data_IF_791113911439
#
_entry.id   IF_791113911439
#
_cell.length_a   1.000
_cell.length_b   1.000
_cell.length_c   1.000
_cell.angle_alpha   90.00
_cell.angle_beta   90.00
_cell.angle_gamma   90.00
#
_symmetry.space_group_name_H-M   'P 1'
#
loop_
_entity.id
_entity.type
_entity.pdbx_description
1 polymer ?
#
# COMPACT_ATOMS: atom_id res chain seq x y z
N UNK A 1 -0.51 -17.07 -0.11
CA UNK A 1 -0.11 -17.67 1.09
C UNK A 1 -0.52 -17.74 2.56
N UNK A 2 -1.06 -18.51 2.98
CA UNK A 2 -1.99 -18.17 4.08
C UNK A 2 -1.36 -18.75 5.10
N UNK A 3 0.38 -19.79 4.87
CA UNK A 3 1.33 -19.98 5.98
C UNK A 3 2.39 -19.28 5.14
N UNK A 4 3.36 -18.74 6.26
CA UNK A 4 4.48 -18.19 5.79
C UNK A 4 5.46 -19.00 6.15
N UNK A 5 6.47 -19.38 5.29
CA UNK A 5 7.27 -20.57 4.99
C UNK A 5 9.08 -19.96 4.52
N UNK A 6 9.74 -19.83 5.31
CA UNK A 6 11.32 -19.63 4.76
C UNK A 6 11.50 -20.29 3.58
N UNK A 7 11.47 -21.47 3.38
CA UNK A 7 11.96 -22.19 1.84
C UNK A 7 10.85 -21.75 0.83
N UNK A 8 9.64 -21.48 1.29
CA UNK A 8 9.08 -20.98 0.52
C UNK A 8 9.76 -20.16 -0.43
N UNK A 9 9.80 -19.05 0.76
CA UNK A 9 10.58 -17.59 0.05
C UNK A 9 11.86 -17.81 -0.61
N UNK A 10 12.67 -18.90 -0.34
CA UNK A 10 13.90 -19.00 -0.90
C UNK A 10 13.72 -19.43 -2.21
N UNK A 11 12.40 -20.20 -2.71
CA UNK A 11 12.19 -21.03 -4.18
C UNK A 11 12.02 -19.92 -4.85
N UNK A 12 11.38 -18.54 -4.70
CA UNK A 12 10.50 -17.59 -5.31
C UNK A 12 11.75 -17.35 -6.23
N UNK A 13 11.88 -17.42 -7.00
CA UNK A 13 12.79 -16.46 -8.06
C UNK A 13 12.50 -15.02 -8.43
N UNK A 14 12.96 -14.43 -8.66
CA UNK A 14 13.28 -12.83 -9.31
C UNK A 14 12.11 -12.17 -10.08
N UNK A 15 11.78 -13.42 -10.87
CA UNK A 15 10.83 -13.06 -11.94
C UNK A 15 9.69 -13.50 -11.18
N UNK A 16 9.57 -14.32 -10.79
CA UNK A 16 8.28 -15.07 -9.81
C UNK A 16 7.79 -13.66 -8.93
N UNK A 17 8.74 -13.01 -8.28
CA UNK A 17 8.59 -12.15 -7.53
C UNK A 17 8.16 -11.01 -8.07
N UNK A 18 8.93 -10.28 -9.27
CA UNK A 18 8.30 -9.61 -9.72
C UNK A 18 7.13 -9.67 -10.39
N UNK A 19 6.68 -10.66 -10.73
CA UNK A 19 5.37 -10.69 -11.28
C UNK A 19 4.59 -10.73 -9.99
N UNK A 20 4.27 -11.31 -8.68
CA UNK A 20 3.94 -11.44 -7.47
C UNK A 20 3.53 -9.98 -6.82
N UNK A 21 4.53 -8.75 -6.94
CA UNK A 21 4.47 -7.76 -6.59
C UNK A 21 3.78 -7.01 -7.19
N UNK A 22 3.85 -6.80 -8.66
CA UNK A 22 3.46 -6.07 -10.15
C UNK A 22 2.36 -6.76 -9.73
N UNK A 23 1.33 -7.58 -9.50
CA UNK A 23 -0.09 -8.09 -9.89
C UNK A 23 -1.15 -7.30 -8.68
N UNK A 24 -1.71 -6.64 -9.51
CA UNK A 24 -2.95 -6.37 -9.08
C UNK A 24 -3.92 -7.10 -8.51
N UNK A 25 -3.55 -8.06 -8.52
CA UNK A 25 -4.70 -9.10 -7.50
C UNK A 25 -4.28 -9.59 -6.29
N UNK A 26 -2.53 -9.24 -6.21
CA UNK A 26 -1.69 -9.49 -4.88
C UNK A 26 -2.64 -9.01 -3.66
N UNK A 27 -3.05 -9.65 -2.36
CA UNK A 27 -3.43 -9.64 -1.25
C UNK A 27 -2.60 -9.25 -0.52
N UNK A 28 -2.08 -7.90 -0.05
CA UNK A 28 -1.54 -7.23 1.17
C UNK A 28 -1.83 -7.23 2.02
N UNK A 29 -1.94 -7.55 3.23
CA UNK A 29 -2.18 -8.09 4.19
C UNK A 29 -1.69 -7.07 5.28
N UNK A 30 -2.31 -5.75 6.04
CA UNK A 30 -2.03 -4.43 6.98
C UNK A 30 -1.55 -3.29 5.22
N UNK A 31 -0.42 -2.86 5.57
CA UNK A 31 0.09 -1.78 4.47
C UNK A 31 0.95 -2.21 4.20
N UNK A 32 1.37 -1.02 3.10
CA UNK A 32 2.57 -1.05 1.78
C UNK A 32 4.01 -1.72 2.40
N UNK A 33 4.37 -0.83 3.58
CA UNK A 33 5.52 -0.94 4.57
C UNK A 33 5.58 -2.79 5.03
N UNK A 34 4.52 -3.47 4.69
CA UNK A 34 4.47 -4.88 5.02
C UNK A 34 5.12 -5.20 3.89
N UNK A 35 4.89 -4.94 2.48
CA UNK A 35 5.56 -5.69 1.07
C UNK A 35 7.03 -5.42 1.23
N UNK A 36 7.66 -4.26 1.74
CA UNK A 36 8.77 -3.52 1.96
C UNK A 36 9.30 -4.72 2.50
N UNK A 37 9.10 -4.90 3.72
CA UNK A 37 9.49 -5.81 4.84
C UNK A 37 9.88 -6.95 4.35
N UNK A 38 8.35 -7.52 3.50
CA UNK A 38 8.66 -8.80 2.88
C UNK A 38 9.66 -9.22 1.81
N UNK A 39 9.73 -8.19 1.04
CA UNK A 39 10.83 -7.96 -0.34
C UNK A 39 12.19 -8.26 0.50
N UNK A 40 12.55 -7.15 1.53
CA UNK A 40 13.73 -7.27 2.66
C UNK A 40 14.18 -8.52 2.79
N UNK A 41 12.51 -9.42 3.65
CA UNK A 41 13.50 -10.73 3.81
C UNK A 41 13.70 -11.85 3.05
N UNK A 42 13.52 -11.33 1.90
CA UNK A 42 13.18 -12.20 0.58
C UNK A 42 14.73 -12.28 -0.06
N UNK A 43 15.21 -10.79 -0.45
CA UNK A 43 16.50 -10.61 -1.32
C UNK A 43 17.66 -10.86 -0.20
N UNK A 44 17.14 -10.83 1.37
CA UNK A 44 18.77 -11.44 2.12
C UNK A 44 18.14 -13.30 1.60
N UNK A 45 17.29 -13.72 2.40
CA UNK A 45 17.38 -15.24 1.63
C UNK A 45 17.75 -15.33 0.15
N UNK A 46 17.55 -14.48 -0.38
CA UNK A 46 18.13 -14.80 -1.47
C UNK A 46 20.10 -14.60 -1.82
N UNK A 47 20.37 -13.56 -1.08
CA UNK A 47 21.90 -13.40 -0.87
C UNK A 47 22.40 -14.14 0.26
N UNK A 48 21.81 -14.52 0.70
CA UNK A 48 21.92 -16.07 2.20
C UNK A 48 21.64 -17.05 2.21
N UNK A 49 21.49 -18.09 0.83
CA UNK A 49 20.94 -18.99 0.35
C UNK A 49 20.96 -20.61 1.89
N UNK A 50 22.15 -20.19 2.48
CA UNK A 50 22.32 -21.06 3.49
C UNK A 50 21.67 -20.92 5.29
N UNK A 51 21.19 -19.86 5.19
CA UNK A 51 20.37 -18.84 6.42
C UNK A 51 18.93 -20.47 6.59
N UNK A 52 19.25 -20.71 7.58
CA UNK A 52 18.07 -21.69 8.15
C UNK A 52 17.55 -21.53 9.04
N UNK A 53 17.37 -20.12 10.00
CA UNK A 53 16.69 -19.89 11.14
C UNK A 53 15.28 -20.04 10.82
N UNK A 54 14.89 -19.20 11.88
CA UNK A 54 13.45 -19.35 12.14
C UNK A 54 12.27 -18.22 11.51
N UNK A 55 11.15 -17.74 10.97
CA UNK A 55 10.62 -16.75 10.26
C UNK A 55 10.33 -15.34 11.62
N UNK A 56 10.94 -15.74 12.85
CA UNK A 56 10.84 -14.61 14.10
C UNK A 56 11.97 -14.06 13.82
N UNK A 57 13.16 -14.47 13.58
CA UNK A 57 14.40 -14.00 13.30
C UNK A 57 14.41 -13.68 12.22
N UNK A 58 13.72 -14.05 11.41
CA UNK A 58 14.43 -13.59 9.91
C UNK A 58 14.11 -12.31 9.32
N UNK A 59 14.03 -11.52 10.88
CA UNK A 59 13.55 -9.80 9.87
C UNK A 59 15.05 -9.27 10.91
N UNK A 60 15.12 -9.88 12.33
CA UNK A 60 16.18 -9.19 12.72
C UNK A 60 17.68 -9.62 12.43
N UNK A 61 17.75 -10.69 11.67
CA UNK A 61 18.97 -11.19 11.30
C UNK A 61 19.04 -10.34 9.48
N UNK A 62 17.93 -10.36 9.41
CA UNK A 62 17.96 -9.48 7.71
C UNK A 62 18.94 -7.93 8.51
N UNK A 63 18.17 -7.31 9.21
CA UNK A 63 18.70 -6.41 9.91
C UNK A 63 19.95 -5.91 9.87
N UNK A 64 20.69 -6.63 10.60
CA UNK A 64 21.87 -7.19 11.27
C UNK A 64 22.88 -7.27 9.95
N UNK A 65 22.22 -8.09 8.87
CA UNK A 65 23.26 -8.58 8.00
C UNK A 65 23.57 -7.16 6.83
N UNK A 66 22.37 -6.40 6.86
CA UNK A 66 22.09 -4.96 5.90
C UNK A 66 23.28 -3.70 6.50
N UNK A 67 22.92 -3.75 8.24
CA UNK A 67 23.69 -3.23 8.86
C UNK A 67 25.41 -3.13 9.06
N UNK A 68 25.51 -4.15 9.39
CA UNK A 68 26.98 -4.61 8.87
C UNK A 68 27.33 -4.22 7.81
N UNK A 69 26.88 -4.32 6.49
CA UNK A 69 27.28 -4.59 5.21
C UNK A 69 27.44 -2.59 4.83
N UNK A 70 26.67 -1.82 5.59
CA UNK A 70 26.30 -0.27 5.41
C UNK A 70 27.96 0.14 4.94
N UNK A 71 28.65 -0.09 5.75
CA UNK A 71 29.89 0.39 5.18
C UNK A 71 30.66 -0.07 4.11
N UNK A 72 30.77 -0.73 3.39
CA UNK A 72 30.90 -1.67 2.26
C UNK A 72 30.40 -0.28 1.16
N UNK A 73 29.44 0.27 0.82
CA UNK A 73 28.88 0.96 -0.18
C UNK A 73 28.50 2.41 0.45
N UNK A 74 29.34 3.07 1.08
CA UNK A 74 29.36 4.71 1.58
C UNK A 74 28.26 5.37 0.83
N UNK A 75 28.70 5.69 -0.42
CA UNK A 75 28.19 6.72 -1.67
C UNK A 75 26.74 6.25 -1.99
N UNK A 76 26.05 4.84 -2.12
CA UNK A 76 25.01 4.58 -2.83
C UNK A 76 24.77 3.80 -2.03
N UNK A 77 23.19 3.45 -2.46
CA UNK A 77 22.29 2.83 -1.62
C UNK A 77 22.16 1.06 -1.86
N UNK A 78 22.05 -0.25 -1.24
CA UNK A 78 22.29 -1.07 -1.83
C UNK A 78 21.70 -1.60 -2.98
N UNK A 79 20.41 -1.17 -3.24
CA UNK A 79 19.86 -1.84 -4.64
C UNK A 79 20.99 -1.22 -6.12
N UNK A 80 21.97 -0.34 -5.87
CA UNK A 80 22.84 0.53 -6.72
C UNK A 80 23.88 -0.47 -7.12
N UNK A 81 23.95 -1.66 -6.08
CA UNK A 81 25.66 -2.30 -5.98
C UNK A 81 25.55 -3.15 -6.99
N UNK A 82 26.75 -3.80 -7.48
CA UNK A 82 26.31 -5.15 -8.21
C UNK A 82 25.39 -6.28 -7.55
N UNK A 83 25.76 -6.26 -6.20
CA UNK A 83 24.57 -7.27 -5.68
C UNK A 83 23.35 -7.04 -5.62
N UNK A 84 22.82 -5.96 -5.64
CA UNK A 84 21.46 -5.32 -5.38
C UNK A 84 20.63 -5.33 -6.56
N UNK A 85 21.61 -4.78 -7.57
CA UNK A 85 21.16 -4.18 -9.49
C UNK A 85 20.05 -5.39 -9.64
N UNK A 86 19.98 -6.26 -9.49
CA UNK A 86 18.80 -7.65 -9.94
C UNK A 86 17.30 -7.82 -9.17
N UNK A 87 17.70 -7.06 -8.08
CA UNK A 87 16.65 -6.71 -7.73
C UNK A 87 15.79 -5.64 -7.81
N UNK A 88 16.32 -4.49 -7.74
CA UNK A 88 15.89 -3.35 -8.59
C UNK A 88 14.47 -3.82 -9.48
N UNK A 89 14.32 -4.17 -10.27
CA UNK A 89 13.28 -4.61 -11.22
C UNK A 89 12.17 -5.27 -10.12
N UNK A 90 12.28 -5.64 -8.84
CA UNK A 90 11.09 -6.18 -8.15
C UNK A 90 11.19 -4.88 -7.26
N UNK A 91 11.97 -4.51 -6.46
CA UNK A 91 11.62 -3.09 -5.79
C UNK A 91 10.92 -1.77 -6.70
N UNK A 92 11.30 -1.65 -7.88
CA UNK A 92 10.13 -0.85 -8.55
C UNK A 92 8.65 -0.72 -8.09
N UNK A 93 8.05 -1.97 -7.91
CA UNK A 93 6.62 -2.40 -8.17
C UNK A 93 6.20 -1.88 -6.83
N UNK A 94 6.93 -1.24 -5.27
CA UNK A 94 6.94 -0.81 -4.10
C UNK A 94 5.72 0.47 -4.73
N UNK A 95 4.82 1.00 -3.76
CA UNK A 95 4.20 2.32 -4.07
C UNK A 95 4.88 2.86 -2.40
N UNK A 96 5.93 3.70 -2.75
CA UNK A 96 6.84 4.27 -2.16
C UNK A 96 5.91 5.28 -1.70
N UNK A 97 5.23 6.08 -1.92
CA UNK A 97 4.13 6.63 -2.14
C UNK A 97 3.74 6.38 -0.53
N UNK A 98 2.77 5.37 -0.25
CA UNK A 98 1.99 5.15 0.92
C UNK A 98 2.68 4.14 1.69
N UNK A 99 4.46 4.23 1.90
CA UNK A 99 5.40 4.22 2.98
C UNK A 99 5.90 5.71 3.17
N UNK A 100 5.71 6.10 2.43
CA UNK A 100 6.63 7.88 3.60
C UNK A 100 5.30 8.60 3.96
N UNK A 101 4.06 8.04 3.51
CA UNK A 101 3.43 8.85 4.50
C UNK A 101 3.02 8.27 5.57
N UNK A 102 3.49 7.86 6.12
CA UNK A 102 4.02 7.11 7.65
C UNK A 102 5.56 7.66 8.55
N UNK A 103 5.33 8.42 9.65
CA UNK A 103 6.87 9.27 9.14
C UNK A 103 7.75 7.70 10.13
N UNK A 104 7.20 6.36 11.01
CA UNK A 104 7.84 5.42 11.26
C UNK A 104 8.44 4.92 9.97
N UNK A 105 7.70 4.26 9.43
CA UNK A 105 8.22 3.62 8.14
C UNK A 105 9.36 4.83 7.09
N UNK A 106 8.69 5.94 7.15
CA UNK A 106 9.76 6.52 6.52
C UNK A 106 11.24 6.85 7.03
N UNK A 107 11.04 6.91 8.04
CA UNK A 107 12.61 6.93 8.63
C UNK A 107 13.74 5.28 8.57
N UNK A 108 12.21 4.45 9.11
CA UNK A 108 12.85 2.94 8.54
C UNK A 108 13.49 2.87 7.32
N UNK A 109 13.09 3.27 6.26
CA UNK A 109 13.15 3.04 4.72
C UNK A 109 14.27 4.02 3.72
N UNK A 110 14.68 4.95 4.85
CA UNK A 110 15.66 5.93 4.54
C UNK A 110 17.01 5.25 5.20
N UNK A 111 16.56 5.34 6.90
CA UNK A 111 17.68 4.24 7.80
C UNK A 111 18.53 3.20 7.25
N UNK A 112 17.43 2.43 6.72
CA UNK A 112 17.66 1.10 5.95
C UNK A 112 18.63 1.03 4.87
N UNK A 113 18.65 2.61 4.04
CA UNK A 113 19.61 2.57 2.86
C UNK A 113 19.56 1.67 1.56
N UNK A 114 17.96 0.68 1.42
CA UNK A 114 18.30 -0.21 0.69
C UNK A 114 17.82 0.59 -0.98
N UNK A 115 16.96 1.40 -0.82
CA UNK A 115 15.98 2.13 -1.87
C UNK A 115 17.07 2.82 -2.24
N UNK A 116 17.09 3.58 -3.89
CA UNK A 116 18.12 4.56 -4.41
C UNK A 116 16.88 5.88 -3.81
N UNK A 117 18.32 7.04 -3.40
CA UNK A 117 17.55 8.17 -2.71
C UNK A 117 16.93 8.79 -3.32
N UNK A 118 17.11 8.97 -5.21
CA UNK A 118 16.75 9.61 -5.63
C UNK A 118 14.97 9.02 -5.86
N UNK A 119 14.84 7.76 -6.05
CA UNK A 119 13.41 7.39 -6.17
C UNK A 119 13.10 7.54 -4.76
N UNK A 120 13.16 8.00 -3.33
CA UNK A 120 12.83 8.50 -2.72
C UNK A 120 12.44 10.32 -2.84
N UNK A 121 13.21 10.87 -2.83
CA UNK A 121 13.21 12.24 -2.69
C UNK A 121 11.93 12.39 -3.86
N UNK A 122 12.43 11.81 -5.39
CA UNK A 122 11.12 12.10 -5.99
C UNK A 122 9.88 12.05 -5.54
N UNK A 123 9.59 11.13 -4.69
CA UNK A 123 7.95 10.95 -4.17
C UNK A 123 7.90 11.56 -3.09
N UNK A 124 8.64 12.49 -2.25
CA UNK A 124 8.16 12.96 -1.18
C UNK A 124 7.94 14.06 -1.91
N UNK A 125 8.54 14.69 -2.77
CA UNK A 125 8.32 15.86 -3.75
C UNK A 125 7.16 16.02 -4.35
N UNK A 126 6.48 14.88 -4.77
CA UNK A 126 5.20 14.37 -5.31
C UNK A 126 4.07 14.59 -4.33
N UNK A 127 4.25 13.63 -3.25
CA UNK A 127 3.11 13.92 -1.82
C UNK A 127 3.27 15.31 -1.30
N UNK A 128 4.62 16.02 -1.26
CA UNK A 128 4.35 17.34 -0.91
C UNK A 128 3.18 17.83 -1.70
N UNK A 129 3.67 17.95 -3.01
CA UNK A 129 2.57 18.93 -4.08
C UNK A 129 1.30 18.44 -4.37
N UNK A 130 1.33 16.93 -3.97
CA UNK A 130 -0.34 16.52 -3.33
C UNK A 130 -0.79 16.89 -2.27
N UNK A 131 -0.27 17.08 -1.26
CA UNK A 131 -0.92 17.87 0.03
C UNK A 131 -1.03 18.96 -0.22
N UNK A 132 -0.35 19.94 -1.01
CA UNK A 132 -0.51 21.59 -1.21
C UNK A 132 -2.16 21.35 -2.31
N UNK A 133 -2.44 20.70 -2.61
CA UNK A 133 -3.20 20.51 -3.62
C UNK A 133 -4.38 20.14 -2.99
N UNK A 134 -4.33 18.79 -2.29
CA UNK A 134 -5.66 18.66 -1.04
C UNK A 134 -6.16 19.47 -0.53
N UNK A 135 -5.59 21.01 -0.02
CA UNK A 135 -5.28 21.56 1.03
C UNK A 135 -5.98 23.16 0.11
N UNK A 136 -5.19 23.38 -0.66
CA UNK A 136 -6.04 24.68 -1.72
C UNK A 136 -6.15 24.93 -3.14
N UNK A 137 -6.24 23.75 -4.01
CA UNK A 137 -7.56 23.29 -5.05
C UNK A 137 -8.40 22.99 -4.92
N UNK A 138 -8.75 23.03 -3.56
CA UNK A 138 -10.38 22.19 -3.13
C UNK A 138 -10.97 20.89 -3.54
N UNK A 139 -9.59 20.03 -4.05
CA UNK A 139 -9.93 18.76 -4.56
C UNK A 139 -10.78 17.69 -3.77
N UNK A 140 -11.60 17.23 -4.30
CA UNK A 140 -12.65 16.45 -3.89
C UNK A 140 -12.16 15.11 -3.75
N UNK A 141 -10.85 14.88 -5.04
CA UNK A 141 -10.40 13.24 -4.67
C UNK A 141 -11.25 12.52 -6.47
N UNK A 142 -10.77 11.70 -6.62
CA UNK A 142 -11.13 11.10 -7.76
C UNK A 142 -12.55 11.26 -8.19
N UNK A 143 -13.11 11.37 -9.28
CA UNK A 143 -13.97 11.32 -10.23
C UNK A 143 -14.47 10.89 -11.29
N UNK A 144 -13.38 10.29 -11.80
CA UNK A 144 -13.28 8.80 -12.75
C UNK A 144 -12.83 7.88 -12.93
N UNK A 145 -13.27 6.69 -13.07
CA UNK A 145 -12.70 5.64 -13.30
C UNK A 145 -11.51 5.21 -13.80
N UNK A 146 -10.42 5.34 -13.81
CA UNK A 146 -8.93 4.68 -14.92
C UNK A 146 -8.96 3.21 -13.74
N UNK A 147 -8.86 2.57 -14.45
CA UNK A 147 -8.53 1.12 -14.11
C UNK A 147 -6.79 1.20 -13.70
N UNK A 148 -6.60 0.91 -15.07
CA UNK A 148 -4.97 0.85 -15.04
C UNK A 148 -4.31 1.96 -13.58
N UNK A 149 -4.86 3.06 -13.94
CA UNK A 149 -3.93 3.69 -12.83
C UNK A 149 -4.62 3.64 -11.26
N UNK A 150 -5.78 3.25 -11.05
CA UNK A 150 -6.06 2.41 -9.34
C UNK A 150 -5.25 1.01 -9.55
N UNK A 151 -4.94 0.29 -10.09
CA UNK A 151 -4.18 -1.34 -10.49
C UNK A 151 -2.73 -0.78 -10.14
N UNK A 152 -2.25 0.33 -10.26
CA UNK A 152 -0.65 0.88 -10.45
C UNK A 152 -0.40 2.02 -9.34
N UNK A 153 -1.15 2.77 -8.62
CA UNK A 153 -0.90 3.43 -7.88
C UNK A 153 -1.63 3.77 -6.65
N UNK A 154 -2.88 2.82 -6.44
CA UNK A 154 -3.51 2.88 -5.42
C UNK A 154 -2.51 2.54 -3.84
N UNK A 155 -3.07 3.03 -2.85
CA UNK A 155 -2.87 2.35 -1.94
C UNK A 155 -3.09 0.39 -1.66
N UNK A 156 -2.60 -0.24 -1.13
CA UNK A 156 -2.30 -1.40 -1.29
C UNK A 156 -2.68 -2.06 0.45
N UNK A 157 -3.61 -2.39 1.04
CA UNK A 157 -4.18 -2.67 2.44
C UNK A 157 -4.93 -3.82 2.65
N UNK A 158 -4.86 -4.14 3.57
CA UNK A 158 -5.77 -4.96 4.40
C UNK A 158 -6.09 -5.63 5.97
N UNK A 159 -6.97 -6.72 5.90
CA UNK A 159 -7.01 -7.19 7.00
C UNK A 159 -7.45 -8.34 7.00
N UNK A 160 -6.93 -9.62 8.03
CA UNK A 160 -7.90 -10.74 8.60
C UNK A 160 -8.42 -10.35 9.67
N UNK A 161 -9.87 -11.18 9.48
CA UNK A 161 -11.04 -11.50 10.16
C UNK A 161 -10.61 -13.43 10.73
N UNK A 162 -10.15 -13.49 11.60
CA UNK A 162 -10.12 -14.63 12.50
C UNK A 162 -11.37 -15.29 12.43
N UNK A 163 -12.70 -14.81 12.71
CA UNK A 163 -14.24 -15.10 13.23
C UNK A 163 -15.03 -14.25 12.62
N UNK A 164 -16.32 -14.66 12.60
CA UNK A 164 -17.28 -13.34 12.50
C UNK A 164 -17.21 -12.88 14.07
N UNK A 165 -17.57 -11.86 13.83
CA UNK A 165 -17.46 -10.58 15.09
C UNK A 165 -17.89 -9.05 14.32
N UNK A 166 -18.01 -8.70 15.40
CA UNK A 166 -17.52 -6.96 15.26
C UNK A 166 -16.06 -6.15 15.32
N UNK A 167 -16.15 -5.72 13.90
CA UNK A 167 -14.56 -5.08 14.05
C UNK A 167 -14.62 -3.72 13.18
N UNK A 168 -13.67 -2.99 14.05
CA UNK A 168 -13.30 -1.32 13.48
C UNK A 168 -12.31 -0.90 13.54
N UNK A 169 -11.39 -0.61 12.12
CA UNK A 169 -10.34 -0.16 12.16
C UNK A 169 -10.18 1.16 11.18
N UNK A 170 -8.68 1.32 11.34
CA UNK A 170 -8.02 2.23 10.53
C UNK A 170 -7.05 1.58 9.74
N UNK A 171 -6.14 1.68 8.36
CA UNK A 171 -5.25 1.71 8.02
C UNK A 171 -4.19 3.11 8.69
N UNK A 172 -2.93 2.92 8.88
CA UNK A 172 -2.17 3.74 9.53
C UNK A 172 -1.47 4.70 8.07
N UNK A 173 -1.30 6.00 8.35
CA UNK A 173 -0.64 6.92 7.51
C UNK A 173 -1.49 8.41 6.84
N UNK A 174 -0.67 9.28 6.91
CA UNK A 174 -1.18 9.94 5.82
C UNK A 174 -2.13 10.06 4.74
N UNK A 175 -3.74 10.27 4.52
CA UNK A 175 -4.04 10.01 3.14
C UNK A 175 -4.97 11.29 3.35
N UNK A 176 -3.87 12.37 3.16
CA UNK A 176 -4.84 14.10 2.45
C UNK A 176 -5.54 14.27 3.53
N UNK A 177 -6.09 14.31 4.46
CA UNK A 177 -7.23 14.36 5.72
C UNK A 177 -8.20 13.81 5.43
N UNK A 178 -7.96 12.28 4.75
CA UNK A 178 -9.57 11.37 4.72
C UNK A 178 -8.97 10.13 5.58
N UNK A 179 -9.51 10.65 6.47
CA UNK A 179 -9.38 9.55 7.99
C UNK A 179 -10.50 8.02 7.42
N UNK A 180 -10.63 7.22 6.96
CA UNK A 180 -10.93 6.15 6.51
C UNK A 180 -11.39 5.43 7.70
N UNK A 181 -12.77 5.25 8.42
CA UNK A 181 -13.35 4.06 9.30
C UNK A 181 -13.89 2.75 8.01
N UNK A 182 -13.26 1.55 8.21
CA UNK A 182 -13.85 0.51 8.12
C UNK A 182 -14.42 -0.18 9.18
N UNK A 183 -15.39 -0.60 9.03
CA UNK A 183 -16.20 -1.58 10.11
C UNK A 183 -16.92 -2.47 9.35
N UNK A 184 -16.27 -4.03 9.74
CA UNK A 184 -17.29 -5.13 9.66
C UNK A 184 -18.16 -5.59 10.94
N UNK A 185 -19.30 -5.48 10.57
CA UNK A 185 -20.43 -5.50 11.46
C UNK A 185 -22.05 -6.21 10.73
N UNK A 186 -22.36 -7.05 11.23
CA UNK A 186 -23.48 -7.91 10.95
C UNK A 186 -23.62 -8.36 9.33
N UNK A 187 -22.14 -8.91 8.87
CA UNK A 187 -21.99 -9.05 7.43
C UNK A 187 -21.52 -7.78 6.31
N UNK A 188 -21.53 -6.82 6.54
CA UNK A 188 -21.97 -5.63 6.10
C UNK A 188 -19.97 -5.01 6.39
N UNK A 189 -19.38 -4.43 5.12
CA UNK A 189 -18.41 -3.87 5.27
C UNK A 189 -18.75 -2.34 4.95
N UNK A 190 -18.43 -1.46 6.25
CA UNK A 190 -19.13 -0.14 5.97
C UNK A 190 -17.86 0.65 6.10
N UNK A 191 -18.01 2.15 5.55
CA UNK A 191 -16.80 3.03 5.27
C UNK A 191 -17.64 4.12 6.24
N UNK A 192 -16.51 4.69 6.96
CA UNK A 192 -16.69 6.19 7.08
C UNK A 192 -15.50 7.09 6.96
N UNK A 193 -16.21 7.86 6.61
CA UNK A 193 -15.39 9.59 6.25
C UNK A 193 -15.38 9.85 7.80
N UNK A 194 -14.19 9.52 8.98
CA UNK A 194 -14.36 10.01 10.27
C UNK A 194 -13.86 11.52 10.43
N UNK A 195 -14.47 12.94 11.12
CA UNK A 195 -13.95 14.03 10.97
C UNK A 195 -14.42 14.78 12.08
N UNK A 196 -15.45 14.68 12.61
CA UNK A 196 -15.65 15.53 13.77
C UNK A 196 -16.36 14.25 15.04
N UNK A 197 -16.81 13.32 14.99
CA UNK A 197 -17.16 12.44 15.99
C UNK A 197 -16.51 11.36 16.66
N UNK A 198 -15.34 11.86 16.21
CA UNK A 198 -14.03 10.55 16.91
C UNK A 198 -13.29 10.85 16.73
N UNK A 199 -12.28 10.77 17.82
CA UNK A 199 -10.77 10.91 17.90
C UNK A 199 -10.04 10.35 16.20
N UNK A 200 -9.25 11.69 16.00
CA UNK A 200 -8.56 11.59 14.42
C UNK A 200 -7.13 11.35 14.88
N UNK A 201 -6.18 10.04 14.66
CA UNK A 201 -5.03 10.40 14.83
C UNK A 201 -4.04 10.82 13.91
N UNK A 202 -4.27 12.14 12.71
CA UNK A 202 -3.92 13.10 12.33
C UNK A 202 -4.63 14.13 11.56
N UNK A 203 -4.42 14.87 10.44
CA UNK A 203 -4.69 16.10 10.20
C UNK A 203 -6.39 15.15 9.71
N UNK A 204 -7.10 15.74 9.24
CA UNK A 204 -8.61 15.90 8.59
C UNK A 204 -9.01 16.88 7.50
N UNK A 205 -9.43 16.59 6.42
CA UNK A 205 -9.68 17.55 5.64
C UNK A 205 -11.38 18.21 5.82
N UNK A 206 -11.14 19.53 6.14
CA UNK A 206 -12.26 20.33 6.46
C UNK A 206 -13.47 20.72 5.08
N UNK A 207 -13.18 20.01 4.15
CA UNK A 207 -14.06 19.79 3.22
C UNK A 207 -15.13 19.30 2.77
N UNK A 208 -16.62 19.69 2.80
CA UNK A 208 -17.75 19.28 3.20
C UNK A 208 -17.70 18.19 2.61
N UNK A 209 -17.43 17.18 1.26
CA UNK A 209 -17.48 16.34 0.25
C UNK A 209 -16.12 15.59 0.02
N UNK A 210 -15.36 14.56 0.06
CA UNK A 210 -14.19 14.15 -0.32
C UNK A 210 -14.89 12.70 -1.11
N UNK A 211 -14.19 12.53 -2.27
CA UNK A 211 -14.12 10.93 -3.11
C UNK A 211 -13.18 10.32 -2.97
N UNK A 212 -13.21 8.90 -3.07
CA UNK A 212 -12.17 7.98 -2.86
C UNK A 212 -12.56 7.03 -4.47
N UNK A 213 -11.18 6.66 -4.96
CA UNK A 213 -11.62 5.94 -5.46
C UNK A 213 -11.15 4.17 -5.14
N UNK A 214 -11.68 3.04 -4.80
CA UNK A 214 -11.57 1.99 -4.59
C UNK A 214 -11.80 0.48 -5.37
N UNK A 215 -10.78 -0.34 -4.92
CA UNK A 215 -11.28 -1.66 -4.99
C UNK A 215 -11.22 -2.65 -3.84
N UNK A 216 -12.60 -3.18 -3.31
CA UNK A 216 -12.78 -3.89 -2.02
C UNK A 216 -12.90 -5.42 -2.57
N UNK A 217 -12.31 -6.22 -2.08
CA UNK A 217 -11.86 -7.72 -2.11
C UNK A 217 -11.48 -8.76 -1.12
N UNK A 218 -12.90 -9.57 -0.94
CA UNK A 218 -12.58 -10.53 0.02
C UNK A 218 -12.57 -11.88 -0.48
N UNK A 219 -11.56 -13.00 -0.35
CA UNK A 219 -11.01 -14.13 -0.01
C UNK A 219 -11.42 -15.24 1.29
N UNK A 220 -11.65 -16.05 1.64
CA UNK A 220 -11.47 -17.47 2.24
C UNK A 220 -11.13 -18.50 1.81
N UNK A 221 -9.98 -19.06 2.48
CA UNK A 221 -9.40 -20.24 1.79
C UNK A 221 -9.27 -21.07 2.61
N UNK A 222 -9.01 -22.95 2.16
CA UNK A 222 -9.55 -23.99 2.91
C UNK A 222 -7.82 -24.06 3.93
N UNK A 223 -7.47 -24.87 4.31
CA UNK A 223 -6.47 -25.48 5.37
C UNK A 223 -5.52 -25.49 4.65
N UNK A 224 -5.72 -25.56 3.17
CA UNK A 224 -4.72 -26.16 1.91
C UNK A 224 -4.27 -24.54 0.93
N UNK A 225 -4.74 -23.93 1.78
CA UNK A 225 -5.07 -22.54 1.10
C UNK A 225 -5.60 -21.99 -0.33
N UNK A 226 -6.67 -23.20 -0.85
CA UNK A 226 -7.38 -23.25 -1.71
C UNK A 226 -8.41 -22.41 -1.43
N UNK A 227 -8.86 -21.63 -2.69
CA UNK A 227 -9.99 -20.68 -2.87
C UNK A 227 -11.20 -21.34 -1.81
N UNK A 228 -12.12 -20.76 -1.32
CA UNK A 228 -13.59 -21.49 -0.46
C UNK A 228 -14.51 -20.40 -1.70
N UNK A 229 -14.47 -18.76 -0.94
CA UNK A 229 -14.91 -18.27 -1.58
C UNK A 229 -14.12 -16.58 -2.14
N UNK A 230 -14.81 -15.86 -3.09
CA UNK A 230 -14.21 -14.78 -3.34
C UNK A 230 -15.56 -13.73 -3.82
N UNK A 231 -15.39 -12.55 -2.98
CA UNK A 231 -16.09 -11.26 -3.28
C UNK A 231 -14.83 -9.98 -3.93
N UNK A 232 -15.70 -9.17 -4.36
CA UNK A 232 -15.35 -7.93 -4.86
C UNK A 232 -16.81 -6.78 -5.16
N UNK A 233 -16.45 -5.99 -4.91
CA UNK A 233 -16.87 -4.38 -5.23
C UNK A 233 -16.75 -4.15 -6.68
N UNK A 234 -15.65 -4.82 -7.48
CA UNK A 234 -15.17 -3.98 -8.44
C UNK A 234 -14.47 -2.46 -8.43
N UNK A 235 -14.43 -1.78 -9.33
CA UNK A 235 -13.83 -0.59 -9.22
C UNK A 235 -15.14 0.35 -9.17
N UNK A 236 -14.99 1.04 -7.91
CA UNK A 236 -16.10 2.30 -7.22
C UNK A 236 -15.66 3.94 -6.49
N UNK A 237 -15.96 4.48 -7.28
CA UNK A 237 -16.17 5.63 -6.69
C UNK A 237 -17.23 5.97 -5.34
N UNK A 238 -16.26 6.25 -4.29
CA UNK A 238 -17.54 6.70 -3.14
C UNK A 238 -16.73 8.33 -2.42
N UNK A 239 -18.09 9.02 -2.76
CA UNK A 239 -18.34 10.56 -2.15
C UNK A 239 -18.85 10.45 -0.68
N UNK A 240 -18.64 10.98 0.04
CA UNK A 240 -18.77 10.56 1.79
C UNK A 240 -18.85 12.12 1.92
N UNK A 241 -19.64 13.14 2.58
CA UNK A 241 -19.82 14.15 3.69
C UNK A 241 -18.87 13.58 5.66
N UNK A 242 -18.65 14.39 5.84
CA UNK A 242 -17.92 14.54 7.17
C UNK A 242 -18.69 13.33 7.86
N UNK A 243 -18.11 12.51 8.42
CA UNK A 243 -18.60 11.59 9.69
C UNK A 243 -20.50 10.79 9.19
N UNK A 244 -20.05 11.13 7.58
CA UNK A 244 -21.31 10.01 6.52
C UNK A 244 -20.71 8.23 6.68
N UNK A 245 -21.27 7.58 7.22
CA UNK A 245 -21.26 6.10 6.90
C UNK A 245 -21.72 5.68 5.58
N UNK A 246 -20.94 4.46 4.81
CA UNK A 246 -22.06 4.08 3.87
C UNK A 246 -21.44 2.19 3.64
N UNK A 247 -22.33 1.55 3.69
CA UNK A 247 -22.17 0.32 3.36
C UNK A 247 -21.83 -0.03 1.83
N UNK A 248 -20.42 -0.42 1.58
CA UNK A 248 -20.11 -1.11 0.12
C UNK A 248 -19.38 -2.02 -0.09
N UNK A 249 -20.35 -3.35 0.75
CA UNK A 249 -20.50 -4.67 0.17
C UNK A 249 -21.40 -5.35 1.40
N UNK A 250 -22.28 -5.95 0.97
CA UNK A 250 -23.16 -6.85 1.76
C UNK A 250 -22.31 -8.42 1.52
N UNK A 251 -22.22 -9.35 2.65
CA UNK A 251 -21.64 -10.52 2.26
C UNK A 251 -23.19 -11.02 2.80
N UNK A 252 -23.37 -12.29 2.17
CA UNK A 252 -24.58 -12.97 1.92
C UNK A 252 -24.16 -14.37 3.07
N UNK A 253 -24.75 -14.35 3.91
CA UNK A 253 -24.60 -15.31 5.17
C UNK A 253 -24.29 -16.64 4.70
N UNK A 254 -24.43 -16.82 3.88
CA UNK A 254 -24.89 -18.43 3.57
C UNK A 254 -23.24 -19.27 3.05
N UNK A 255 -22.10 -18.47 2.83
CA UNK A 255 -20.90 -18.70 2.44
C UNK A 255 -19.79 -17.92 2.80
N UNK A 256 -19.50 -17.22 3.78
CA UNK A 256 -18.58 -17.42 4.42
C UNK A 256 -18.23 -18.28 5.66
N UNK A 257 -17.10 -18.09 5.15
CA UNK A 257 -15.78 -18.88 5.76
C UNK A 257 -14.60 -18.20 6.20
N UNK A 258 -14.39 -18.71 7.74
CA UNK A 258 -13.79 -17.69 8.23
C UNK A 258 -12.20 -18.55 8.42
N UNK A 259 -11.27 -17.81 8.21
CA UNK A 259 -10.97 -16.77 8.61
C UNK A 259 -10.80 -15.61 6.95
N UNK A 260 -11.67 -14.77 7.08
CA UNK A 260 -11.57 -13.76 5.83
C UNK A 260 -10.64 -12.78 5.32
N UNK A 261 -10.20 -12.83 4.50
CA UNK A 261 -9.05 -12.20 4.42
C UNK A 261 -9.44 -10.95 2.92
N UNK A 262 -9.31 -9.60 3.84
CA UNK A 262 -9.99 -8.41 3.20
C UNK A 262 -8.51 -7.40 2.73
N UNK A 263 -9.02 -7.33 0.95
CA UNK A 263 -8.26 -6.58 0.79
C UNK A 263 -9.16 -5.37 0.00
N UNK A 264 -8.41 -4.16 0.30
CA UNK A 264 -8.45 -2.83 -0.20
C UNK A 264 -7.48 -2.26 -1.22
N UNK A 265 -7.71 -1.99 -2.16
CA UNK A 265 -6.73 -0.74 -2.62
C UNK A 265 -7.89 1.07 -3.13
N UNK A 266 -7.01 1.69 -2.08
CA UNK A 266 -7.57 2.97 -2.38
C UNK A 266 -7.02 3.90 -2.68
N UNK A 267 -7.49 4.75 -4.08
CA UNK A 267 -7.14 6.26 -4.59
C UNK A 267 -7.75 7.41 -3.91
N UNK A 268 -6.87 8.54 -2.97
CA UNK A 268 -7.33 9.48 -2.15
C UNK A 268 -7.55 10.77 -3.06
N UNK A 269 -6.48 10.82 -4.04
CA UNK A 269 -6.36 12.00 -4.55
C UNK A 269 -6.19 12.00 -6.12
N UNK A 270 -6.91 12.54 -6.91
CA UNK A 270 -6.54 12.74 -8.43
C UNK A 270 -5.68 12.54 -9.06
N UNK A 271 -4.77 11.71 -10.15
CA UNK A 271 -3.61 11.82 -10.61
C UNK A 271 -3.38 13.28 -11.23
N UNK A 272 -2.05 13.98 -11.32
CA UNK A 272 -2.29 15.39 -12.12
C UNK A 272 -2.01 14.63 -13.65
N UNK A 273 -3.54 15.63 -14.25
CA UNK A 273 -3.15 15.16 -15.69
C UNK A 273 -2.26 15.74 -16.22
N UNK A 274 -1.51 15.32 -17.02
CA UNK A 274 -0.08 15.28 -17.65
C UNK A 274 -0.18 16.66 -18.42
N UNK A 275 -0.17 17.92 -17.89
CA UNK A 275 -0.07 18.62 -18.40
C UNK A 275 0.85 18.48 -19.89
N UNK A 276 0.40 18.59 -21.18
CA UNK A 276 0.78 18.59 -22.71
C UNK A 276 1.57 20.14 -22.14
N UNK A 277 2.89 19.83 -22.36
CA UNK A 277 3.56 21.33 -22.12
C UNK A 277 2.95 22.45 -22.33
N UNK A 278 2.42 23.33 -21.62
CA UNK A 278 1.84 24.78 -22.21
C UNK A 278 3.04 25.37 -22.78
N UNK A 279 3.96 25.52 -23.69
CA UNK A 279 4.35 25.83 -24.73
C UNK A 279 4.04 27.75 -24.67
N UNK A 280 4.58 28.07 -23.75
CA UNK A 280 4.37 30.03 -23.50
C UNK A 280 4.63 29.60 -25.08
N UNK A 281 3.52 30.40 -25.57
CA UNK A 281 3.98 31.76 -27.01
C UNK A 281 5.27 32.56 -26.64
N UNK A 282 6.32 32.52 -27.35
CA UNK A 282 7.12 33.69 -27.13
C UNK A 282 6.39 34.93 -27.85
N UNK A 283 6.30 36.28 -27.19
CA UNK A 283 6.06 37.20 -27.49
C UNK A 283 6.26 37.58 -28.37
N UNK A 284 6.09 37.68 -29.50
CA UNK A 284 7.21 38.45 -30.80
C UNK A 284 7.05 40.34 -30.12
N UNK A 285 8.21 40.68 -30.14
CA UNK A 285 8.48 41.80 -29.31
C UNK A 285 8.13 42.89 -30.82
N UNK A 286 7.59 43.94 -30.17
CA UNK A 286 7.94 45.48 -30.86
C UNK A 286 8.68 46.29 -30.48
#
# INVERSE_FOLDING_TARGET
MTHQNVELFKELSINVMKQLIGSSNLFVMQVEMDVYTALKKWMFLQLVPSWNGSLKQLLTETDVWFSKRKKDFESMTFLETEQGKPFMSVFRHLRLQYIISDLASARIIEQDSLIPSEWLSSVYKQQWFAMLRAEQDSEVGPQEINKEELEENSMRCGRKLAKDGEYCWRWTGFNFGFDLLVTYTNRYIIFKRNTLNQPCSGSVSLQPRRSIAFRLRLASFDSSGKLICSRTTGYQILTLEKDQEQVVMNLDSRLLVFPLYICCNFLYISPEKRTENIRHPENPEN
#
